data_IF_826077772477
#
_entry.id   IF_826077772477
#
_cell.length_a   1.000
_cell.length_b   1.000
_cell.length_c   1.000
_cell.angle_alpha   90.00
_cell.angle_beta   90.00
_cell.angle_gamma   90.00
#
_symmetry.space_group_name_H-M   'P 1'
#
loop_
_entity.id
_entity.type
_entity.pdbx_description
1 polymer ?
#
# COMPACT_ATOMS: atom_id res chain seq x y z
N UNK A 1 1.98 16.07 16.90
CA UNK A 1 2.53 15.88 16.10
C UNK A 1 3.17 14.96 15.28
N UNK A 2 4.21 13.88 16.39
CA UNK A 2 4.27 12.46 15.80
C UNK A 2 3.22 11.61 16.22
N UNK A 3 2.11 11.59 16.97
CA UNK A 3 0.80 10.62 16.59
C UNK A 3 -0.02 10.81 15.60
N UNK A 4 -0.19 12.46 14.85
CA UNK A 4 -0.90 13.00 13.99
C UNK A 4 0.04 12.49 12.51
N UNK A 5 1.24 11.89 12.32
CA UNK A 5 1.74 11.48 11.35
C UNK A 5 1.56 10.26 11.29
N UNK A 6 1.90 8.89 12.41
CA UNK A 6 1.42 7.91 12.83
C UNK A 6 -0.07 7.95 12.04
N UNK A 7 -1.13 8.33 12.72
CA UNK A 7 -2.52 7.93 12.26
C UNK A 7 -2.69 7.93 10.50
N UNK A 8 -1.78 9.20 9.99
CA UNK A 8 -1.77 9.67 8.57
C UNK A 8 -1.79 8.51 7.63
N UNK A 9 -0.03 8.23 8.56
CA UNK A 9 0.74 6.78 7.39
C UNK A 9 -0.53 5.68 8.26
N UNK A 10 -0.64 5.51 8.79
CA UNK A 10 -1.60 3.99 8.59
C UNK A 10 -2.64 4.27 7.80
N UNK A 11 -3.36 5.32 7.64
CA UNK A 11 -4.50 5.27 7.27
C UNK A 11 -3.71 5.29 5.28
N UNK A 12 -2.78 5.73 5.23
CA UNK A 12 -1.99 6.04 3.75
C UNK A 12 -1.95 4.51 3.41
N UNK A 13 -1.33 3.59 4.17
CA UNK A 13 -1.05 2.06 4.39
C UNK A 13 -2.45 1.43 3.72
N UNK A 14 -3.45 1.97 4.80
CA UNK A 14 -4.26 1.23 4.76
C UNK A 14 -5.36 1.08 2.91
N UNK A 15 -5.19 2.47 2.81
CA UNK A 15 -5.89 2.86 1.50
C UNK A 15 -4.86 2.25 0.45
N UNK A 16 -3.64 2.29 0.52
CA UNK A 16 -2.56 1.73 -1.00
C UNK A 16 -2.82 0.31 -0.92
N UNK A 17 -3.59 -0.66 0.34
CA UNK A 17 -3.65 -1.41 0.32
C UNK A 17 -4.88 -2.23 -0.60
N UNK A 18 -6.16 -1.25 0.08
CA UNK A 18 -7.13 -1.32 -0.30
C UNK A 18 -7.15 -1.46 -1.89
N UNK A 19 -6.20 -0.27 -2.30
CA UNK A 19 -5.96 0.19 -4.03
C UNK A 19 -5.73 -0.98 -4.86
N UNK A 20 -4.40 -1.99 -3.95
CA UNK A 20 -3.82 -2.62 -4.47
C UNK A 20 -4.75 -4.11 -4.89
N UNK A 21 -5.03 -4.50 -4.07
CA UNK A 21 -6.46 -5.34 -3.69
C UNK A 21 -7.97 -5.23 -4.92
N UNK A 22 -8.08 -4.15 -5.38
CA UNK A 22 -9.03 -3.66 -6.44
C UNK A 22 -8.57 -3.56 -7.72
N UNK A 23 -7.31 -3.55 -7.57
CA UNK A 23 -6.15 -3.16 -8.65
C UNK A 23 -6.10 -4.92 -9.56
N UNK A 24 -5.63 -5.52 -8.24
CA UNK A 24 -5.61 -7.05 -8.99
C UNK A 24 -7.36 -7.91 -9.06
N UNK A 25 -8.19 -7.13 -8.12
CA UNK A 25 -9.63 -7.79 -8.71
C UNK A 25 -10.20 -7.24 -10.66
N UNK A 26 -9.64 -5.87 -10.78
CA UNK A 26 -10.37 -5.58 -11.85
C UNK A 26 -9.34 -6.30 -13.22
N UNK A 27 -7.90 -6.70 -12.46
CA UNK A 27 -7.39 -7.30 -13.17
C UNK A 27 -7.80 -8.63 -13.18
N UNK A 28 -8.25 -9.60 -12.68
CA UNK A 28 -8.95 -10.65 -12.68
C UNK A 28 -10.18 -10.71 -13.58
N UNK A 29 -11.12 -9.74 -13.23
CA UNK A 29 -12.23 -9.38 -14.15
C UNK A 29 -11.86 -9.19 -15.45
N UNK A 30 -10.95 -8.53 -16.25
CA UNK A 30 -10.78 -8.45 -17.73
C UNK A 30 -10.12 -9.46 -17.88
N UNK A 31 -8.82 -10.37 -17.04
CA UNK A 31 -8.55 -11.65 -17.88
C UNK A 31 -10.12 -12.59 -17.87
N UNK A 32 -10.82 -12.62 -17.19
CA UNK A 32 -11.72 -13.60 -17.38
C UNK A 32 -12.76 -13.24 -18.62
N UNK A 33 -13.08 -11.96 -18.75
CA UNK A 33 -13.62 -11.43 -20.00
C UNK A 33 -12.96 -11.70 -21.31
N UNK A 34 -11.42 -11.45 -20.96
CA UNK A 34 -10.68 -12.34 -22.29
C UNK A 34 -10.34 -13.55 -22.72
N UNK A 35 -11.12 -14.17 -21.41
CA UNK A 35 -10.59 -16.08 -21.80
C UNK A 35 -8.86 -16.20 -21.75
N UNK A 36 -8.44 -15.23 -21.01
CA UNK A 36 -7.13 -15.05 -20.63
C UNK A 36 -6.54 -15.98 -19.62
N UNK A 37 -5.66 -17.17 -19.19
CA UNK A 37 -5.14 -17.69 -18.27
C UNK A 37 -4.82 -16.99 -17.14
N UNK A 38 -5.70 -17.35 -16.34
CA UNK A 38 -6.07 -16.20 -14.58
C UNK A 38 -4.96 -17.09 -14.26
N UNK A 39 -3.34 -16.20 -13.59
CA UNK A 39 -2.48 -16.62 -12.90
C UNK A 39 -2.65 -15.68 -11.75
N UNK A 40 -2.31 -16.31 -10.07
CA UNK A 40 -2.57 -15.73 -8.78
C UNK A 40 -1.04 -15.06 -9.12
N UNK A 41 -1.19 -13.56 -8.64
CA UNK A 41 -0.17 -12.46 -8.46
C UNK A 41 1.01 -13.53 -7.32
N UNK A 42 1.86 -13.21 -7.44
CA UNK A 42 3.02 -13.94 -6.53
C UNK A 42 3.01 -12.74 -5.33
N UNK A 43 3.21 -12.65 -3.86
CA UNK A 43 3.64 -11.72 -3.01
C UNK A 43 4.33 -10.68 -3.70
N UNK A 44 5.49 -11.09 -4.24
CA UNK A 44 6.42 -9.51 -4.80
C UNK A 44 5.61 -8.45 -5.67
N UNK A 45 4.79 -9.19 -6.62
CA UNK A 45 4.39 -8.43 -7.44
C UNK A 45 2.50 -7.55 -6.61
N UNK A 46 2.07 -8.08 -5.24
CA UNK A 46 1.43 -7.60 -4.87
C UNK A 46 2.09 -6.08 -3.98
N UNK A 47 3.28 -6.52 -3.48
CA UNK A 47 3.97 -5.82 -2.68
C UNK A 47 4.78 -4.51 -3.24
N UNK A 48 5.16 -5.14 -4.69
CA UNK A 48 5.49 -3.79 -5.80
C UNK A 48 4.03 -2.57 -6.14
N UNK A 49 2.96 -3.18 -6.37
CA UNK A 49 2.09 -2.90 -6.96
C UNK A 49 1.31 -1.78 -5.27
N UNK A 50 1.32 -2.63 -4.06
CA UNK A 50 0.95 -1.47 -3.02
C UNK A 50 2.55 -0.50 -2.35
N UNK A 51 3.51 -0.76 -3.07
CA UNK A 51 4.81 0.16 -2.88
C UNK A 51 4.44 1.30 -3.74
N UNK A 52 3.76 1.13 -4.60
CA UNK A 52 3.58 2.15 -5.96
C UNK A 52 2.39 3.26 -5.48
N UNK A 53 1.26 2.37 -4.69
CA UNK A 53 0.13 3.18 -4.12
C UNK A 53 0.87 4.03 -3.40
N UNK A 54 1.55 3.32 -2.07
CA UNK A 54 2.32 4.21 -0.65
C UNK A 54 3.21 5.66 -1.46
N UNK A 55 4.23 5.47 -2.04
CA UNK A 55 4.66 6.40 -2.83
C UNK A 55 3.99 7.48 -3.49
N UNK A 56 2.40 6.89 -4.29
CA UNK A 56 1.54 7.83 -4.17
C UNK A 56 1.31 9.19 -3.35
N UNK A 57 0.52 8.21 -2.32
CA UNK A 57 0.02 8.75 -0.85
C UNK A 57 1.37 9.08 -0.05
N UNK A 58 2.70 9.13 -0.22
CA UNK A 58 3.40 9.95 0.91
C UNK A 58 4.03 11.09 -0.15
N UNK A 59 3.71 10.92 -1.50
CA UNK A 59 3.84 12.19 -2.10
C UNK A 59 2.93 12.74 -2.30
N UNK A 60 1.81 12.75 -1.75
CA UNK A 60 0.45 13.63 -1.69
C UNK A 60 0.62 14.03 -0.27
N UNK A 61 0.93 13.56 0.59
CA UNK A 61 1.03 14.54 2.20
C UNK A 61 2.20 15.03 2.29
N UNK A 62 3.41 14.91 1.89
CA UNK A 62 4.65 15.48 1.73
C UNK A 62 4.23 17.12 1.19
N UNK A 63 3.35 16.82 0.51
CA UNK A 63 3.37 18.27 -0.58
C UNK A 63 2.24 19.41 -0.04
N UNK A 64 1.58 18.66 1.10
CA UNK A 64 0.89 19.70 2.00
C UNK A 64 1.78 19.62 3.30
N UNK A 65 2.82 19.64 3.25
CA UNK A 65 4.00 19.88 4.05
C UNK A 65 4.76 20.73 3.62
N UNK A 66 4.44 22.44 4.55
CA UNK A 66 4.91 24.01 4.08
C UNK A 66 6.70 23.98 4.59
N UNK A 67 7.18 23.05 5.13
CA UNK A 67 8.88 23.45 5.96
C UNK A 67 9.20 22.52 5.55
N UNK A 68 10.81 22.74 4.90
CA UNK A 68 11.07 21.34 5.03
C UNK A 68 11.34 20.37 6.49
N UNK A 69 11.44 21.00 7.50
CA UNK A 69 11.70 19.89 8.76
C UNK A 69 10.33 19.08 9.12
N UNK A 70 9.49 19.69 9.08
CA UNK A 70 8.29 18.52 8.96
C UNK A 70 8.29 17.83 7.76
N UNK A 71 8.92 17.86 6.72
CA UNK A 71 8.85 16.83 5.34
C UNK A 71 9.95 15.78 6.06
N UNK A 72 11.03 15.89 6.74
CA UNK A 72 11.64 15.32 7.33
C UNK A 72 11.42 14.44 8.44
N UNK A 73 10.87 14.86 9.13
CA UNK A 73 10.29 14.33 10.45
C UNK A 73 9.04 13.64 9.20
N UNK A 74 8.45 13.47 8.83
CA UNK A 74 7.31 13.12 8.22
C UNK A 74 7.85 11.60 7.22
N UNK A 75 8.76 11.90 6.49
CA UNK A 75 9.56 10.91 5.92
C UNK A 75 10.61 10.17 7.12
N UNK A 76 11.03 10.51 8.44
CA UNK A 76 11.26 9.55 9.61
C UNK A 76 10.13 8.24 10.12
N UNK A 77 9.11 9.18 10.37
CA UNK A 77 7.98 8.56 10.61
C UNK A 77 7.40 7.60 9.54
N UNK A 78 7.54 7.76 8.24
CA UNK A 78 6.78 6.74 7.21
C UNK A 78 7.84 5.79 7.36
N UNK A 79 9.57 6.22 7.36
CA UNK A 79 10.33 4.72 7.09
C UNK A 79 10.16 3.91 8.41
N UNK A 80 10.11 4.89 9.51
CA UNK A 80 9.67 3.53 11.15
C UNK A 80 8.77 2.69 10.55
N UNK A 81 7.39 3.38 10.33
CA UNK A 81 5.87 2.52 10.32
C UNK A 81 6.25 1.67 9.46
N UNK A 82 6.72 1.53 8.11
CA UNK A 82 7.30 0.50 6.81
C UNK A 82 7.92 -0.77 7.37
N UNK A 83 8.68 -0.38 8.43
CA UNK A 83 9.59 -1.03 9.43
C UNK A 83 9.10 -2.00 10.32
N UNK A 84 7.66 -1.36 10.46
CA UNK A 84 7.30 -2.45 11.73
C UNK A 84 6.91 -3.27 11.11
N UNK A 85 6.52 -4.47 12.31
CA UNK A 85 6.09 -5.79 11.71
C UNK A 85 5.06 -6.06 11.91
N UNK A 86 4.00 -4.99 12.23
CA UNK A 86 2.48 -4.81 11.91
C UNK A 86 1.97 -4.68 10.77
N UNK A 87 2.84 -3.88 10.46
CA UNK A 87 2.64 -3.08 8.58
C UNK A 87 2.53 -4.16 8.08
N UNK A 88 4.37 -4.98 7.85
CA UNK A 88 4.64 -6.25 7.19
C UNK A 88 3.72 -6.85 7.43
N UNK A 89 3.13 -7.40 8.53
CA UNK A 89 1.84 -8.50 8.85
C UNK A 89 0.94 -8.39 8.09
N UNK A 90 0.55 -7.03 8.37
CA UNK A 90 -0.87 -6.51 7.75
C UNK A 90 -0.64 -6.51 5.87
N UNK A 91 0.42 -6.78 5.64
CA UNK A 91 0.58 -6.57 3.72
C UNK A 91 0.27 -8.23 3.69
N UNK A 92 1.03 -9.26 4.21
CA UNK A 92 0.72 -10.24 4.10
C UNK A 92 -0.63 -11.01 4.45
N UNK A 93 -1.10 -10.45 5.30
CA UNK A 93 -2.43 -10.96 5.78
C UNK A 93 -3.28 -10.69 4.71
N UNK A 94 -3.42 -9.13 4.05
CA UNK A 94 -4.11 -9.07 2.92
C UNK A 94 -3.65 -9.79 1.75
N UNK A 95 -2.46 -9.96 1.59
CA UNK A 95 -2.38 -10.92 0.03
C UNK A 95 -2.89 -12.47 0.24
N UNK A 96 -2.65 -12.84 1.50
CA UNK A 96 -3.09 -14.10 2.09
C UNK A 96 -4.66 -13.82 1.95
N UNK A 97 -5.42 -13.30 1.79
CA UNK A 97 -6.88 -12.80 1.57
C UNK A 97 -7.14 -13.17 0.16
N UNK A 98 -6.53 -12.46 -0.89
CA UNK A 98 -6.76 -12.35 -2.27
C UNK A 98 -6.08 -13.50 -2.68
N UNK A 99 -5.30 -14.35 -1.96
CA UNK A 99 -4.92 -15.65 -2.75
C UNK A 99 -5.90 -16.70 -2.18
N UNK A 100 -6.83 -16.57 -1.43
CA UNK A 100 -8.00 -17.39 -0.72
C UNK A 100 -8.90 -17.47 -1.77
N UNK A 101 -9.10 -16.59 -2.53
CA UNK A 101 -10.22 -16.12 -3.81
C UNK A 101 -9.34 -15.98 -5.01
N UNK A 102 -8.83 -16.56 -5.05
CA UNK A 102 -7.84 -16.87 -6.48
C UNK A 102 -8.11 -18.45 -6.48
#
# INVERSE_FOLDING_TARGET
MQYEFDEKIDEAIQKSVRAAIRHFKERQKLAQESGSPQRPPIYEEFASIVDQFMEVSKRADMNKLRTPSLRDLFERAWAQKLRNYATQRQLREAYEAIMRRY
#
